data_IF_027255163442
#
_entry.id   IF_027255163442
#
_cell.length_a   1.000
_cell.length_b   1.000
_cell.length_c   1.000
_cell.angle_alpha   90.00
_cell.angle_beta   90.00
_cell.angle_gamma   90.00
#
_symmetry.space_group_name_H-M   'P 1'
#
loop_
_entity.id
_entity.type
_entity.pdbx_description
1 polymer ?
#
# COMPACT_ATOMS: atom_id res chain seq x y z
N UNK A 1 8.33 -29.07 -54.74
CA UNK A 1 7.33 -28.04 -54.31
C UNK A 1 6.31 -28.52 -52.56
N UNK A 2 6.78 -30.23 -52.31
CA UNK A 2 6.49 -30.21 -51.19
C UNK A 2 6.87 -29.87 -49.23
N UNK A 3 7.90 -28.65 -49.60
CA UNK A 3 8.75 -28.55 -48.22
C UNK A 3 8.10 -27.20 -48.07
N UNK A 4 7.34 -26.61 -48.94
CA UNK A 4 7.26 -24.97 -48.83
C UNK A 4 5.79 -24.88 -47.85
N UNK A 5 5.06 -25.60 -48.39
CA UNK A 5 3.32 -25.74 -47.81
C UNK A 5 3.27 -26.47 -46.48
N UNK A 6 4.64 -27.29 -46.35
CA UNK A 6 4.66 -27.91 -44.67
C UNK A 6 5.67 -26.94 -43.74
N UNK A 7 6.16 -25.97 -43.79
CA UNK A 7 6.65 -24.79 -43.48
C UNK A 7 5.13 -23.55 -43.09
N UNK A 8 4.20 -23.38 -43.91
CA UNK A 8 3.24 -22.59 -43.96
C UNK A 8 2.41 -23.34 -42.84
N UNK A 9 2.14 -24.36 -42.87
CA UNK A 9 1.40 -25.21 -42.42
C UNK A 9 2.04 -25.41 -40.53
N UNK A 10 3.23 -25.45 -40.21
CA UNK A 10 3.88 -24.99 -38.70
C UNK A 10 3.89 -23.85 -38.31
N UNK A 11 3.96 -22.76 -39.29
CA UNK A 11 4.11 -21.12 -39.09
C UNK A 11 2.47 -21.10 -38.74
N UNK A 12 1.29 -21.75 -39.28
CA UNK A 12 -0.03 -21.42 -39.19
C UNK A 12 -0.26 -21.83 -37.38
N UNK A 13 0.04 -23.14 -37.47
CA UNK A 13 0.15 -23.91 -36.05
C UNK A 13 0.85 -23.28 -34.45
N UNK A 14 2.22 -22.64 -35.41
CA UNK A 14 2.78 -22.32 -33.86
C UNK A 14 1.75 -20.17 -34.22
N UNK A 15 1.69 -19.99 -35.54
CA UNK A 15 1.09 -18.83 -34.35
C UNK A 15 -1.05 -19.08 -34.19
N UNK A 16 -1.27 -20.01 -34.33
CA UNK A 16 -2.42 -20.38 -33.31
C UNK A 16 -2.25 -20.50 -32.03
N UNK A 17 -1.07 -21.06 -31.64
CA UNK A 17 -0.40 -21.61 -30.64
C UNK A 17 -0.32 -20.30 -29.80
N UNK A 18 0.43 -19.32 -30.75
CA UNK A 18 0.37 -17.92 -29.53
C UNK A 18 -0.39 -17.12 -29.46
N UNK A 19 -1.74 -17.10 -30.60
CA UNK A 19 -2.82 -16.45 -30.03
C UNK A 19 -3.62 -17.10 -29.64
N UNK A 20 -3.13 -18.48 -28.87
CA UNK A 20 -4.36 -19.47 -27.65
C UNK A 20 -3.26 -19.26 -26.42
N UNK A 21 -2.47 -18.84 -26.36
CA UNK A 21 -1.26 -18.86 -24.90
C UNK A 21 -1.17 -17.18 -24.62
N UNK A 22 -1.82 -15.91 -25.90
CA UNK A 22 -2.48 -14.94 -24.96
C UNK A 22 -3.83 -15.10 -24.57
N UNK A 23 -4.69 -16.09 -23.89
CA UNK A 23 -5.75 -16.04 -23.83
C UNK A 23 -5.10 -16.62 -22.37
N UNK A 24 -4.19 -16.68 -21.53
CA UNK A 24 -4.50 -16.92 -20.14
C UNK A 24 -5.29 -15.51 -19.75
N UNK A 25 -6.21 -16.11 -18.85
CA UNK A 25 -6.57 -15.33 -18.32
C UNK A 25 -5.72 -13.73 -18.00
N UNK A 26 -5.73 -12.91 -17.92
CA UNK A 26 -5.53 -11.91 -17.29
C UNK A 26 -5.99 -11.64 -15.96
N UNK A 27 -5.90 -12.47 -14.79
CA UNK A 27 -6.06 -12.19 -13.46
C UNK A 27 -6.19 -11.07 -13.56
N UNK A 28 -7.34 -10.25 -13.61
CA UNK A 28 -7.82 -9.04 -12.93
C UNK A 28 -7.84 -8.91 -11.64
N UNK A 29 -6.98 -8.30 -11.16
CA UNK A 29 -6.71 -8.17 -9.85
C UNK A 29 -7.84 -8.17 -8.89
N UNK A 30 -9.13 -9.03 -8.34
CA UNK A 30 -9.90 -8.52 -7.76
C UNK A 30 -9.42 -7.12 -6.88
N UNK A 31 -10.97 -6.47 -6.50
CA UNK A 31 -10.97 -4.95 -6.17
C UNK A 31 -11.49 -5.10 -5.04
N UNK A 32 -11.42 -4.62 -3.55
CA UNK A 32 -12.40 -4.60 -2.38
C UNK A 32 -12.94 -2.94 -2.40
N UNK A 33 -13.86 -3.08 -2.60
CA UNK A 33 -14.76 -1.43 -2.10
C UNK A 33 -15.07 -1.13 -1.03
N UNK A 34 -14.22 -0.04 -0.65
CA UNK A 34 -13.97 0.50 0.94
C UNK A 34 -15.01 0.89 0.98
N UNK A 35 -16.42 0.90 1.65
CA UNK A 35 -17.43 1.65 1.86
C UNK A 35 -17.57 2.86 2.28
N UNK A 36 -16.45 3.18 3.11
CA UNK A 36 -16.52 4.27 3.68
C UNK A 36 -15.01 5.34 3.96
N UNK A 37 -14.99 6.71 3.46
CA UNK A 37 -14.61 7.40 3.78
C UNK A 37 -13.40 7.71 5.54
N UNK A 38 -12.60 7.21 5.93
CA UNK A 38 -11.92 7.17 6.67
C UNK A 38 -10.64 8.40 7.18
N UNK A 39 -10.74 8.60 8.46
CA UNK A 39 -9.23 9.78 8.53
C UNK A 39 -8.50 9.16 8.43
N UNK A 40 -7.31 9.90 7.87
CA UNK A 40 -5.67 9.30 7.82
C UNK A 40 -5.09 9.05 9.20
N UNK A 41 -5.71 10.03 10.00
CA UNK A 41 -4.58 10.01 10.52
C UNK A 41 -5.98 9.14 12.07
N UNK A 42 -6.99 8.52 11.87
CA UNK A 42 -7.91 7.70 12.56
C UNK A 42 -8.47 6.67 11.59
N UNK A 43 -7.93 5.41 11.74
CA UNK A 43 -8.99 4.45 11.46
C UNK A 43 -9.81 4.23 12.31
N UNK A 44 -10.90 2.94 12.05
CA UNK A 44 -11.28 1.84 13.22
C UNK A 44 -10.91 1.39 13.88
N UNK A 45 -9.44 0.98 13.89
CA UNK A 45 -8.71 0.37 14.11
C UNK A 45 -7.02 0.84 14.78
N UNK A 46 -6.71 1.83 14.21
CA UNK A 46 -5.47 2.85 14.33
C UNK A 46 -5.69 3.66 14.48
N UNK A 47 -4.12 4.75 14.64
CA UNK A 47 -4.37 6.37 15.08
C UNK A 47 -2.93 6.32 14.22
N UNK A 48 -2.77 7.49 13.79
CA UNK A 48 -1.42 7.87 13.20
C UNK A 48 -0.69 9.49 13.88
N UNK A 49 0.43 9.63 14.70
CA UNK A 49 0.28 11.39 14.32
C UNK A 49 1.78 11.61 14.21
N UNK A 50 1.91 12.66 13.95
CA UNK A 50 3.27 13.27 13.54
C UNK A 50 3.41 14.41 14.29
N UNK A 51 4.87 14.34 15.04
CA UNK A 51 5.22 15.44 15.80
C UNK A 51 7.01 15.78 15.42
N UNK A 52 7.54 16.94 15.56
CA UNK A 52 8.81 17.69 15.87
C UNK A 52 9.77 16.97 16.63
N UNK A 53 11.20 16.26 17.22
CA UNK A 53 11.84 16.05 18.08
C UNK A 53 13.40 16.55 17.54
N UNK A 54 13.35 17.97 17.93
CA UNK A 54 14.40 18.51 17.36
C UNK A 54 13.95 18.57 15.59
N UNK A 55 15.24 18.36 14.97
CA UNK A 55 15.15 18.09 13.62
C UNK A 55 14.92 16.92 13.15
N UNK A 56 14.23 15.95 13.74
CA UNK A 56 13.70 14.82 13.19
C UNK A 56 12.01 14.87 13.40
N UNK A 57 11.44 14.02 12.41
CA UNK A 57 9.86 13.81 12.17
C UNK A 57 9.71 12.77 12.86
N UNK A 58 8.71 12.77 14.19
CA UNK A 58 8.18 10.96 14.60
C UNK A 58 7.07 11.17 14.57
N UNK A 59 7.31 9.90 13.37
CA UNK A 59 5.60 9.55 13.00
C UNK A 59 5.26 8.55 14.43
N UNK A 60 4.36 8.30 14.69
CA UNK A 60 3.68 7.43 15.71
C UNK A 60 2.44 6.86 15.33
N UNK A 61 2.46 5.43 14.70
CA UNK A 61 0.98 4.85 14.32
C UNK A 61 0.88 3.96 15.60
N UNK A 62 -0.70 3.81 16.02
CA UNK A 62 -0.98 2.86 17.02
C UNK A 62 -2.26 1.70 16.30
N UNK A 63 -2.10 0.53 16.69
CA UNK A 63 -2.94 -0.23 16.02
C UNK A 63 -3.43 -0.32 17.66
N UNK A 64 -4.85 -0.85 17.56
CA UNK A 64 -5.65 -1.34 18.54
C UNK A 64 -6.43 -2.80 17.77
N UNK A 65 -6.10 -4.06 18.02
CA UNK A 65 -6.18 -5.38 17.81
C UNK A 65 -5.97 -6.64 18.39
N UNK A 66 -6.63 -6.49 19.31
CA UNK A 66 -6.33 -7.50 20.49
C UNK A 66 -4.93 -7.18 21.50
N UNK A 67 -4.83 -5.93 21.75
CA UNK A 67 -4.02 -5.33 22.57
C UNK A 67 -3.75 -4.13 21.86
N UNK A 68 -2.56 -3.46 22.16
CA UNK A 68 -1.88 -1.70 21.70
C UNK A 68 -0.74 -2.11 21.29
N UNK A 69 -0.79 -2.54 19.53
CA UNK A 69 1.19 -2.03 19.34
C UNK A 69 1.20 -0.75 18.88
N UNK A 70 2.25 -0.25 19.49
CA UNK A 70 3.19 1.18 18.70
C UNK A 70 4.48 0.98 17.93
N UNK A 71 4.38 1.88 17.00
CA UNK A 71 5.39 1.56 16.23
C UNK A 71 5.38 3.02 16.25
N UNK A 72 6.72 3.14 16.17
CA UNK A 72 7.48 5.09 16.46
C UNK A 72 8.43 4.88 15.06
N UNK A 73 8.27 5.39 14.13
CA UNK A 73 9.45 6.17 13.04
C UNK A 73 9.61 7.31 13.36
N UNK A 74 11.05 7.59 13.72
CA UNK A 74 12.19 8.83 13.60
C UNK A 74 12.57 9.13 12.56
N UNK A 75 12.39 10.13 11.80
CA UNK A 75 12.84 10.32 10.43
C UNK A 75 14.03 11.20 10.20
N UNK A 76 15.11 11.31 10.45
CA UNK A 76 15.95 12.17 10.13
C UNK A 76 16.56 12.94 9.20
N UNK A 77 16.97 14.57 9.00
CA UNK A 77 17.13 14.98 7.94
C UNK A 77 18.30 14.30 6.79
N UNK A 78 18.76 13.77 6.99
CA UNK A 78 19.83 12.47 6.17
C UNK A 78 18.99 11.30 5.32
N UNK A 79 17.48 11.33 5.15
CA UNK A 79 17.03 10.26 4.33
C UNK A 79 17.45 8.92 5.40
N UNK A 80 17.47 8.87 6.57
CA UNK A 80 17.25 7.49 7.61
C UNK A 80 16.26 7.83 8.52
N UNK A 81 15.80 6.55 8.77
CA UNK A 81 14.75 6.40 9.45
C UNK A 81 14.97 5.23 10.80
N UNK A 82 14.77 5.43 11.99
CA UNK A 82 14.87 4.72 12.52
C UNK A 82 13.65 4.19 12.81
N UNK A 83 13.23 2.90 13.73
CA UNK A 83 12.04 2.18 14.08
C UNK A 83 11.86 1.41 14.93
N UNK A 84 11.03 2.16 16.09
CA UNK A 84 11.31 0.92 16.95
C UNK A 84 9.28 0.69 17.18
N UNK A 85 9.29 -0.66 17.30
CA UNK A 85 7.71 -1.27 17.27
C UNK A 85 8.27 -1.75 18.56
N UNK A 86 6.62 -1.30 19.44
CA UNK A 86 6.36 -1.87 20.94
C UNK A 86 5.08 -2.61 21.08
N UNK A 87 4.79 -4.04 21.22
CA UNK A 87 4.09 -5.20 20.76
C UNK A 87 3.32 -4.78 22.35
N UNK A 88 1.81 -5.43 22.19
CA UNK A 88 0.80 -5.62 23.06
C UNK A 88 1.56 -6.09 24.25
N UNK A 89 2.33 -7.09 24.77
CA UNK A 89 3.17 -7.85 25.66
C UNK A 89 4.50 -6.74 26.18
N UNK A 90 4.99 -6.07 25.61
CA UNK A 90 5.58 -5.15 26.15
C UNK A 90 7.14 -5.42 25.25
N UNK A 91 7.18 -6.34 24.43
CA UNK A 91 8.16 -6.92 23.87
C UNK A 91 8.26 -5.71 22.52
N UNK A 92 10.37 -5.00 22.07
CA UNK A 92 10.19 -3.73 21.60
C UNK A 92 11.21 -4.40 20.67
N UNK A 93 11.22 -4.44 19.52
CA UNK A 93 11.97 -4.50 18.17
C UNK A 93 12.72 -3.10 17.44
N UNK A 94 13.64 -3.28 17.02
CA UNK A 94 14.67 -1.91 16.61
C UNK A 94 14.82 -1.86 15.54
N UNK A 95 14.61 -1.13 14.35
CA UNK A 95 15.10 -1.38 12.85
C UNK A 95 15.76 0.19 12.08
N UNK A 96 16.47 -0.18 11.27
CA UNK A 96 16.71 1.19 10.48
C UNK A 96 15.83 0.65 8.99
N UNK A 97 15.73 1.89 8.07
CA UNK A 97 15.43 1.91 6.87
C UNK A 97 15.51 3.24 6.04
N UNK A 98 15.90 3.61 4.88
CA UNK A 98 15.98 4.52 4.65
C UNK A 98 14.49 4.98 3.86
N UNK A 99 14.32 6.42 4.24
CA UNK A 99 13.28 7.16 4.28
C UNK A 99 13.46 8.36 3.04
N UNK A 100 12.31 9.21 3.13
CA UNK A 100 12.71 10.56 2.34
C UNK A 100 11.75 11.43 3.75
N UNK A 101 12.60 12.03 4.22
CA UNK A 101 12.54 13.57 5.10
C UNK A 101 11.64 14.25 4.77
N UNK A 102 11.70 14.92 3.51
CA UNK A 102 10.73 15.93 2.83
C UNK A 102 9.64 15.48 2.96
N UNK A 103 9.02 14.02 2.09
CA UNK A 103 7.81 13.80 2.42
C UNK A 103 6.96 14.37 3.89
N UNK A 104 7.97 13.52 4.79
CA UNK A 104 7.16 13.04 6.04
C UNK A 104 7.29 14.25 6.90
N UNK A 105 8.10 15.30 6.29
CA UNK A 105 8.16 16.82 7.33
C UNK A 105 7.10 17.31 6.30
N UNK A 106 6.45 17.62 5.29
CA UNK A 106 5.16 18.07 4.63
C UNK A 106 4.01 17.50 5.22
N UNK A 107 4.28 16.02 5.44
CA UNK A 107 2.78 15.67 5.81
C UNK A 107 2.70 16.13 7.88
N UNK A 108 3.81 16.24 8.31
CA UNK A 108 3.83 16.45 9.86
C UNK A 108 3.15 18.27 9.60
N UNK A 109 3.56 18.94 8.84
CA UNK A 109 3.34 20.71 8.48
C UNK A 109 1.71 20.64 7.92
N UNK A 110 0.83 19.25 7.34
CA UNK A 110 -0.14 19.48 7.11
C UNK A 110 -1.15 19.58 8.12
N UNK A 111 -0.85 18.25 8.92
CA UNK A 111 -1.27 18.22 10.57
C UNK A 111 -1.42 19.04 11.21
N UNK A 112 -0.31 20.12 11.18
CA UNK A 112 -0.81 21.14 11.74
C UNK A 112 -1.02 22.33 11.29
N UNK A 113 -1.17 22.38 10.11
CA UNK A 113 -1.89 23.64 9.29
C UNK A 113 -3.44 22.80 9.69
N UNK A 114 -3.88 21.65 9.61
CA UNK A 114 -5.19 21.12 9.69
C UNK A 114 -5.69 21.04 11.19
N UNK A 115 -4.93 21.42 12.05
CA UNK A 115 -4.98 21.47 13.67
C UNK A 115 -5.02 22.80 13.75
N UNK A 116 -4.41 23.60 12.90
CA UNK A 116 -4.94 25.37 12.95
C UNK A 116 -5.89 25.99 12.28
N UNK A 117 -6.55 25.43 11.73
CA UNK A 117 -7.60 25.65 10.65
C UNK A 117 -7.49 25.90 9.40
N UNK A 118 -6.23 26.39 9.15
CA UNK A 118 -5.46 26.63 8.08
C UNK A 118 -5.77 25.95 7.11
N UNK A 119 -5.71 24.73 6.96
CA UNK A 119 -6.40 24.38 5.56
C UNK A 119 -8.12 23.90 5.88
N UNK A 120 -8.82 24.21 4.71
CA UNK A 120 -9.98 24.23 4.75
C UNK A 120 -10.20 22.38 4.66
N UNK A 121 -11.06 22.24 5.29
CA UNK A 121 -11.51 20.73 5.29
C UNK A 121 -12.64 20.56 3.80
N UNK A 122 -11.73 20.62 3.12
CA UNK A 122 -12.42 19.38 1.41
C UNK A 122 -13.49 18.80 2.04
N UNK A 123 -14.44 18.69 1.71
CA UNK A 123 -15.63 17.68 2.27
C UNK A 123 -15.53 16.37 1.83
N UNK A 124 -15.66 15.19 2.09
CA UNK A 124 -15.15 14.24 1.63
C UNK A 124 -16.72 14.18 0.62
N UNK A 125 -16.15 14.38 -0.49
CA UNK A 125 -17.50 14.42 -1.39
C UNK A 125 -17.74 12.58 -1.74
N UNK A 126 -19.39 13.07 -1.34
CA UNK A 126 -19.99 11.74 -1.65
C UNK A 126 -20.86 11.52 -2.98
N UNK A 127 -21.44 9.54 -3.23
CA UNK A 127 -21.57 9.52 -4.23
C UNK A 127 -22.52 9.93 -5.14
N UNK A 128 -23.46 11.21 -4.70
CA UNK A 128 -24.30 12.33 -5.56
C UNK A 128 -23.60 13.07 -5.82
N UNK A 129 -22.18 13.28 -5.14
CA UNK A 129 -21.61 14.87 -5.78
C UNK A 129 -19.98 14.45 -6.42
N UNK A 130 -20.11 13.04 -6.52
CA UNK A 130 -18.85 12.63 -7.51
C UNK A 130 -19.50 12.27 -9.13
N UNK A 131 -18.91 12.63 -9.62
CA UNK A 131 -19.43 12.18 -11.42
C UNK A 131 -17.31 11.93 -12.12
N UNK A 132 -17.70 11.18 -12.91
CA UNK A 132 -16.24 10.07 -13.37
C UNK A 132 -15.90 11.02 -13.90
N UNK A 133 -15.94 12.46 -14.55
CA UNK A 133 -14.56 13.43 -15.00
C UNK A 133 -14.30 14.49 -14.03
N UNK A 134 -14.74 14.66 -12.81
CA UNK A 134 -14.11 15.55 -11.65
C UNK A 134 -12.72 15.70 -11.24
N UNK A 135 -12.05 14.13 -11.62
CA UNK A 135 -11.13 14.04 -10.71
C UNK A 135 -9.81 13.39 -11.84
N UNK A 136 -8.84 14.25 -11.65
CA UNK A 136 -7.72 13.33 -12.52
C UNK A 136 -6.63 12.59 -11.77
N UNK A 137 -5.60 11.43 -12.02
CA UNK A 137 -4.46 10.91 -11.02
C UNK A 137 -3.44 11.29 -11.48
N UNK A 138 -2.82 12.27 -10.90
CA UNK A 138 -1.28 12.54 -11.24
C UNK A 138 -0.22 11.54 -10.51
N UNK A 139 0.35 10.91 -11.66
CA UNK A 139 1.10 9.66 -10.70
C UNK A 139 2.39 10.53 -10.09
N UNK A 140 2.85 9.95 -8.91
CA UNK A 140 3.54 10.38 -8.01
C UNK A 140 4.84 9.87 -7.90
N UNK A 141 4.43 8.18 -7.72
CA UNK A 141 6.02 7.74 -7.50
C UNK A 141 5.58 5.95 -7.03
N UNK A 142 6.29 5.16 -7.31
CA UNK A 142 5.70 3.46 -6.80
C UNK A 142 6.85 3.19 -5.90
N UNK A 143 6.44 2.71 -4.35
CA UNK A 143 7.13 2.03 -3.48
C UNK A 143 7.80 1.24 -3.63
N UNK A 144 9.14 0.86 -3.55
CA UNK A 144 9.84 -0.60 -4.09
C UNK A 144 8.64 -1.70 -3.32
N UNK A 145 8.83 -3.07 -4.71
CA UNK A 145 8.02 -4.35 -4.54
C UNK A 145 8.61 -4.92 -3.26
N UNK A 146 7.81 -4.77 -1.89
CA UNK A 146 9.00 -5.83 -1.02
C UNK A 146 8.38 -6.94 -0.60
N UNK A 147 9.41 -8.21 -0.98
CA UNK A 147 8.84 -9.64 -1.03
C UNK A 147 9.22 -10.39 0.69
N UNK A 148 7.96 -10.30 0.91
CA UNK A 148 7.51 -11.05 2.63
C UNK A 148 7.31 -12.79 2.02
N UNK A 149 8.19 -13.67 3.12
CA UNK A 149 7.99 -14.69 2.99
C UNK A 149 6.91 -15.40 3.65
N UNK A 150 6.07 -16.61 3.01
CA UNK A 150 4.79 -16.61 3.67
C UNK A 150 4.98 -17.90 4.74
N UNK A 151 6.23 -18.00 5.20
CA UNK A 151 6.65 -18.41 7.01
C UNK A 151 6.42 -17.46 7.51
N UNK A 152 6.71 -16.20 7.54
CA UNK A 152 6.46 -14.93 8.32
C UNK A 152 5.16 -14.65 8.31
N UNK A 153 4.55 -14.24 7.31
CA UNK A 153 3.16 -13.49 7.37
C UNK A 153 2.36 -15.13 8.07
N UNK A 154 2.63 -16.38 7.79
CA UNK A 154 1.83 -17.43 8.81
C UNK A 154 2.04 -17.35 10.40
N UNK A 155 3.08 -16.52 10.88
CA UNK A 155 3.21 -16.44 12.29
C UNK A 155 2.29 -15.41 12.54
N UNK A 156 1.93 -14.13 11.88
CA UNK A 156 1.10 -13.47 12.11
C UNK A 156 -0.38 -13.88 12.31
N UNK A 157 -0.89 -13.04 13.58
CA UNK A 157 -2.12 -13.29 14.38
C UNK A 157 -2.93 -12.15 14.11
N UNK A 158 -2.68 -11.02 14.10
CA UNK A 158 -3.12 -9.96 13.96
C UNK A 158 -2.36 -9.08 12.52
N UNK A 159 -3.30 -7.84 12.32
CA UNK A 159 -3.38 -6.53 11.53
C UNK A 159 -1.70 -5.77 12.15
N UNK A 160 -1.48 -5.74 13.12
CA UNK A 160 -0.60 -5.17 13.83
C UNK A 160 1.11 -6.02 13.37
N UNK A 161 0.81 -7.17 13.54
CA UNK A 161 2.22 -7.87 12.98
C UNK A 161 2.54 -7.90 11.65
N UNK A 162 1.54 -7.86 10.87
CA UNK A 162 2.22 -7.28 9.30
C UNK A 162 2.27 -6.07 9.17
N UNK A 163 1.60 -4.95 10.00
CA UNK A 163 1.98 -3.62 9.65
C UNK A 163 3.26 -3.05 10.59
N UNK A 164 4.16 -4.19 11.87
CA UNK A 164 5.28 -4.52 11.91
C UNK A 164 6.36 -4.28 10.77
N UNK A 165 5.92 -5.71 10.15
CA UNK A 165 6.89 -5.92 9.46
C UNK A 165 6.92 -5.00 7.94
N UNK A 166 5.60 -4.21 7.79
CA UNK A 166 5.58 -3.54 6.91
C UNK A 166 6.72 -2.16 7.11
N UNK A 167 6.13 -1.67 8.04
CA UNK A 167 6.74 -0.90 8.71
C UNK A 167 8.61 -0.58 8.74
N UNK A 168 9.18 -1.90 9.27
CA UNK A 168 10.56 -1.81 8.42
C UNK A 168 10.65 -2.23 6.96
N UNK A 169 9.80 -2.42 6.04
CA UNK A 169 10.44 -2.78 4.96
C UNK A 169 10.24 -1.42 4.25
N UNK A 170 9.11 -0.58 4.23
CA UNK A 170 8.64 0.70 3.61
C UNK A 170 8.89 1.70 4.07
N UNK A 171 10.41 2.31 4.46
CA UNK A 171 10.99 3.18 5.05
C UNK A 171 10.21 4.27 4.27
N UNK A 172 9.94 5.10 3.68
CA UNK A 172 9.27 5.99 2.98
C UNK A 172 8.05 5.94 2.74
N UNK A 173 7.11 5.10 3.11
CA UNK A 173 5.41 5.30 3.10
C UNK A 173 5.63 5.39 4.34
N UNK A 174 3.83 6.50 4.24
CA UNK A 174 3.67 7.24 5.70
C UNK A 174 2.50 5.77 6.40
N UNK A 175 3.06 6.00 7.64
CA UNK A 175 2.33 4.48 8.49
C UNK A 175 0.78 4.68 8.57
N UNK A 176 0.09 5.34 7.85
CA UNK A 176 -1.01 5.39 7.95
C UNK A 176 -1.69 4.29 6.66
N UNK A 177 -0.84 4.40 5.85
CA UNK A 177 -0.78 3.34 4.45
C UNK A 177 -0.51 1.88 4.40
N UNK A 178 0.71 2.18 5.68
CA UNK A 178 1.37 0.75 6.21
C UNK A 178 -0.17 0.13 6.96
N UNK A 179 -0.56 0.92 7.96
CA UNK A 179 -1.89 0.11 8.52
C UNK A 179 -2.79 -0.55 7.58
N UNK A 180 -3.36 0.76 6.88
CA UNK A 180 -4.08 0.21 5.94
C UNK A 180 -3.73 -0.91 4.80
N UNK A 181 -2.64 -1.09 4.81
CA UNK A 181 -2.16 -2.04 3.63
C UNK A 181 -2.33 -3.40 4.89
N UNK A 182 -1.81 -3.54 5.76
CA UNK A 182 -1.47 -4.54 6.96
C UNK A 182 -2.85 -4.76 7.32
N UNK A 183 -3.62 -4.76 7.48
CA UNK A 183 -5.16 -4.38 7.70
C UNK A 183 -5.84 -5.56 6.29
N UNK A 184 -5.84 -4.99 5.05
CA UNK A 184 -5.74 -5.64 4.18
C UNK A 184 -5.40 -6.74 3.81
N UNK A 185 -3.74 -6.93 4.11
CA UNK A 185 -3.26 -8.40 3.52
C UNK A 185 -3.58 -9.74 4.81
N UNK A 186 -4.05 -8.58 6.15
CA UNK A 186 -4.57 -9.78 7.28
C UNK A 186 -6.13 -10.06 7.14
N UNK A 187 -6.83 -9.79 5.99
CA UNK A 187 -8.46 -9.99 6.13
C UNK A 187 -8.35 -10.68 5.02
N UNK A 188 -8.19 -9.65 3.57
CA UNK A 188 -8.45 -10.31 1.98
C UNK A 188 -7.22 -11.71 2.29
N UNK A 189 -6.13 -11.46 2.93
CA UNK A 189 -4.65 -12.57 1.66
C UNK A 189 -4.82 -13.26 3.06
N UNK A 190 -4.01 -13.22 4.12
CA UNK A 190 -3.83 -14.07 5.16
C UNK A 190 -4.62 -15.30 5.62
N UNK A 191 -6.18 -14.68 5.79
CA UNK A 191 -7.05 -16.20 6.19
C UNK A 191 -7.13 -16.54 5.15
N UNK A 192 -6.91 -16.39 3.60
CA UNK A 192 -7.53 -17.36 2.75
C UNK A 192 -6.01 -17.72 2.25
N UNK A 193 -5.04 -17.59 2.40
CA UNK A 193 -3.58 -17.87 1.85
C UNK A 193 -3.75 -19.11 1.30
N UNK A 194 -3.00 -19.46 -0.19
CA UNK A 194 -2.88 -20.68 -0.32
C UNK A 194 -2.24 -21.46 0.39
N UNK A 195 -2.26 -22.85 0.72
CA UNK A 195 -0.89 -24.12 1.23
C UNK A 195 0.82 -23.67 0.72
N UNK A 196 0.19 -23.85 -1.05
CA UNK A 196 1.21 -23.04 -1.97
C UNK A 196 2.27 -22.24 -1.54
N UNK A 197 1.36 -21.12 -1.19
CA UNK A 197 2.28 -19.86 -0.81
C UNK A 197 3.65 -20.15 -0.61
N UNK A 198 4.35 -19.43 -0.83
CA UNK A 198 5.92 -19.50 -0.74
C UNK A 198 6.12 -18.12 -0.32
N UNK A 199 5.78 -17.16 -1.20
CA UNK A 199 5.94 -15.86 -1.07
C UNK A 199 4.86 -14.97 -1.39
N UNK A 200 5.24 -13.43 -0.70
CA UNK A 200 4.26 -12.46 -1.31
C UNK A 200 4.75 -11.33 -1.80
N UNK A 201 4.64 -10.77 -3.00
CA UNK A 201 5.53 -9.67 -3.42
C UNK A 201 4.26 -8.22 -3.28
N UNK A 202 4.52 -7.40 -2.55
CA UNK A 202 3.83 -6.01 -2.02
C UNK A 202 4.44 -4.67 -2.67
N UNK A 203 3.79 -4.07 -3.31
CA UNK A 203 4.44 -2.80 -3.91
C UNK A 203 2.85 -1.70 -4.03
N UNK A 204 3.38 -0.40 -3.47
CA UNK A 204 2.30 0.24 -3.80
C UNK A 204 2.26 1.68 -4.71
N UNK A 205 1.53 2.38 -5.63
CA UNK A 205 1.46 3.14 -6.52
C UNK A 205 0.40 4.51 -5.78
N UNK A 206 1.64 5.53 -5.33
CA UNK A 206 0.97 6.74 -5.23
C UNK A 206 0.82 7.86 -6.35
N UNK A 207 -0.53 8.24 -6.21
CA UNK A 207 -1.14 9.32 -7.40
C UNK A 207 -1.68 10.43 -6.36
N UNK A 208 -1.24 11.56 -6.94
CA UNK A 208 -2.35 12.54 -6.42
C UNK A 208 -3.28 12.72 -7.07
N UNK A 209 -4.54 12.97 -6.06
CA UNK A 209 -5.78 13.29 -6.95
C UNK A 209 -6.07 14.75 -6.72
N UNK A 210 -6.49 15.34 -7.95
CA UNK A 210 -6.70 16.82 -8.55
C UNK A 210 -7.84 16.95 -9.44
N UNK A 211 -8.44 18.03 -8.57
CA UNK A 211 -9.59 18.40 -9.52
C UNK A 211 -9.76 18.99 -11.07
N UNK A 212 -10.12 17.81 -11.78
CA UNK A 212 -10.18 18.25 -13.45
C UNK A 212 -10.20 19.69 -13.47
N UNK A 213 -10.88 20.56 -12.82
CA UNK A 213 -11.30 21.51 -13.45
C UNK A 213 -10.05 22.84 -13.35
N UNK A 214 -9.39 22.77 -12.61
CA UNK A 214 -8.10 23.91 -12.04
C UNK A 214 -7.35 23.35 -11.20
N UNK A 215 -7.36 22.15 -11.22
CA UNK A 215 -6.18 20.95 -10.97
C UNK A 215 -5.63 21.59 -9.29
N UNK A 216 -6.75 21.84 -8.73
CA UNK A 216 -6.65 21.84 -7.38
C UNK A 216 -6.10 20.49 -6.69
N UNK A 217 -5.29 20.50 -5.52
CA UNK A 217 -5.10 19.40 -4.75
C UNK A 217 -6.54 19.05 -4.38
N UNK A 218 -6.87 17.76 -4.02
CA UNK A 218 -8.33 17.49 -3.87
C UNK A 218 -7.39 16.03 -2.64
N UNK A 219 -6.63 14.68 -3.04
CA UNK A 219 -5.86 13.93 -1.93
C UNK A 219 -5.03 12.96 -2.65
N UNK A 220 -4.59 12.41 -2.47
CA UNK A 220 -3.77 10.85 -2.55
C UNK A 220 -4.38 9.66 -2.74
N UNK A 221 -4.70 8.77 -4.06
CA UNK A 221 -4.83 8.09 -4.01
C UNK A 221 -3.57 6.71 -3.98
N UNK A 222 -3.43 6.00 -3.10
CA UNK A 222 -2.48 4.51 -2.87
C UNK A 222 -3.18 3.47 -4.17
N UNK A 223 -2.55 2.84 -4.22
CA UNK A 223 -2.90 1.95 -5.32
C UNK A 223 -2.00 0.50 -4.92
N UNK A 224 -2.28 -0.25 -3.78
CA UNK A 224 -1.66 -1.50 -3.50
C UNK A 224 -2.26 -2.49 -4.05
N UNK A 225 -0.73 -3.51 -4.54
CA UNK A 225 -0.71 -4.74 -5.44
C UNK A 225 -0.26 -5.66 -4.73
N UNK A 226 -0.68 -6.55 -4.20
CA UNK A 226 -0.47 -8.01 -3.54
C UNK A 226 -0.28 -9.13 -4.60
N UNK A 227 0.85 -9.66 -4.02
CA UNK A 227 0.75 -11.02 -5.36
C UNK A 227 1.37 -12.00 -4.34
N UNK A 228 1.23 -13.57 -4.64
CA UNK A 228 1.12 -14.28 -4.40
C UNK A 228 2.20 -15.22 -4.86
N UNK A 229 2.70 -16.32 -4.67
CA UNK A 229 3.96 -16.78 -5.12
C UNK A 229 4.13 -18.50 -5.25
N UNK A 230 4.08 -19.12 -5.98
CA UNK A 230 4.75 -20.39 -5.34
C UNK A 230 6.21 -20.65 -5.65
N UNK A 231 6.95 -21.39 -4.83
CA UNK A 231 8.35 -21.72 -4.95
C UNK A 231 9.06 -21.73 -6.22
N UNK A 232 8.24 -22.02 -7.14
CA UNK A 232 9.02 -21.88 -8.60
C UNK A 232 8.91 -20.76 -8.96
N UNK A 233 7.91 -19.58 -8.60
CA UNK A 233 7.86 -18.01 -9.17
C UNK A 233 6.47 -18.33 -9.78
N UNK A 234 5.81 -19.49 -9.78
CA UNK A 234 4.45 -19.39 -10.10
C UNK A 234 3.60 -17.95 -9.73
N UNK A 235 3.06 -17.06 -10.29
CA UNK A 235 1.97 -16.75 -9.88
C UNK A 235 0.54 -17.28 -9.34
N UNK A 236 0.16 -17.22 -7.66
CA UNK A 236 -1.13 -17.75 -7.34
C UNK A 236 -2.41 -17.09 -7.67
N UNK A 237 -2.25 -15.76 -7.34
CA UNK A 237 -2.99 -14.70 -7.25
C UNK A 237 -2.64 -13.12 -7.12
N UNK A 238 -3.23 -12.32 -8.15
CA UNK A 238 -2.66 -10.69 -7.46
C UNK A 238 -4.37 -10.16 -6.82
N UNK A 239 -3.99 -9.71 -6.07
CA UNK A 239 -5.15 -8.41 -5.51
C UNK A 239 -4.96 -7.00 -5.25
N UNK A 240 -5.70 -6.27 -5.94
CA UNK A 240 -5.21 -4.73 -5.88
C UNK A 240 -6.26 -4.06 -4.55
N UNK A 241 -5.59 -3.50 -4.02
CA UNK A 241 -6.40 -2.59 -2.67
C UNK A 241 -6.29 -1.18 -3.44
N UNK A 242 -6.92 -0.03 -3.16
CA UNK A 242 -7.25 1.29 -3.23
C UNK A 242 -7.56 2.26 -2.19
N UNK A 243 -6.77 2.62 -1.88
CA UNK A 243 -6.47 3.44 -0.61
C UNK A 243 -6.52 4.66 -0.83
N UNK A 244 -7.40 5.60 -0.80
CA UNK A 244 -7.57 7.11 -0.94
C UNK A 244 -7.52 7.92 0.38
N UNK A 245 -6.05 8.90 0.65
CA UNK A 245 -5.75 9.53 1.58
C UNK A 245 -5.14 10.70 1.11
N UNK A 246 -5.09 11.78 2.39
CA UNK A 246 -4.03 12.73 2.74
C UNK A 246 -4.96 14.78 2.44
N UNK A 247 -5.36 14.99 3.12
CA UNK A 247 -6.24 16.29 3.20
C UNK A 247 -7.54 16.39 4.31
N UNK A 248 -7.43 15.04 5.18
CA UNK A 248 -9.01 15.20 5.64
C UNK A 248 -9.14 14.04 6.34
#
# INVERSE_FOLDING_TARGET
>A
MKTKTYLRYISCVLAVLLCVASIMPIAFADSTNHGNSESLLTGSNYSVSYSMNGKDVVEQLTIRDGGITRITRTVHPNDVMDIVVVGASGESTTSTARSDYSLFYEIYQDQQNYKNGQLAQIPALTGSDVTGSQFKHRYVGTSATDTVYASDLRKCKKASDVASILATAWGSTPAAVISSTASFIFDQMLQSMSSDCYKVTISSITYEVLFSYDNSYYTHCYHQTVKEYKSNGSLIRSKTDYYQAIGG
#
